data_IF_132536977740
#
_entry.id   IF_132536977740
#
_cell.length_a   1.000
_cell.length_b   1.000
_cell.length_c   1.000
_cell.angle_alpha   90.00
_cell.angle_beta   90.00
_cell.angle_gamma   90.00
#
_symmetry.space_group_name_H-M   'P 1'
#
loop_
_entity.id
_entity.type
_entity.pdbx_description
1 polymer ?
#
# COMPACT_ATOMS: atom_id res chain seq x y z
N UNK A 1 -27.47 -7.15 31.16
CA UNK A 1 -27.17 -7.45 29.63
C UNK A 1 -25.74 -8.24 29.99
N UNK A 2 -25.25 -9.01 29.49
CA UNK A 2 -24.56 -10.04 29.84
C UNK A 2 -23.61 -10.21 28.72
N UNK A 3 -21.85 -9.57 28.72
CA UNK A 3 -20.68 -9.05 27.81
C UNK A 3 -20.34 -10.35 27.63
N UNK A 4 -20.68 -10.75 26.11
CA UNK A 4 -19.76 -11.65 26.03
C UNK A 4 -18.35 -11.39 25.82
N UNK A 5 -17.66 -12.22 26.19
CA UNK A 5 -16.42 -11.89 26.62
C UNK A 5 -15.79 -12.80 25.78
N UNK A 6 -15.36 -12.04 24.26
CA UNK A 6 -15.07 -12.54 23.15
C UNK A 6 -13.44 -12.91 23.48
N UNK A 7 -13.35 -14.40 23.58
CA UNK A 7 -11.74 -14.84 23.51
C UNK A 7 -11.06 -14.66 22.00
N UNK A 8 -10.44 -13.88 22.12
CA UNK A 8 -9.69 -13.08 20.88
C UNK A 8 -8.09 -13.59 20.77
N UNK A 9 -7.62 -14.42 20.67
CA UNK A 9 -6.14 -14.64 20.67
C UNK A 9 -4.98 -13.28 19.46
N UNK A 10 -4.82 -12.52 20.26
CA UNK A 10 -3.84 -11.43 19.74
C UNK A 10 -2.89 -11.91 18.82
N UNK A 11 -2.78 -12.60 17.34
CA UNK A 11 -1.90 -13.37 16.96
C UNK A 11 -0.98 -11.94 16.69
N UNK A 12 -0.08 -11.67 17.14
CA UNK A 12 1.07 -10.88 17.28
C UNK A 12 1.84 -10.96 15.12
N UNK A 13 1.46 -10.57 14.56
CA UNK A 13 2.12 -10.09 12.97
C UNK A 13 3.28 -10.11 12.98
N UNK A 14 4.74 -10.58 12.95
CA UNK A 14 6.26 -10.87 12.34
C UNK A 14 6.69 -9.72 11.13
N UNK A 15 5.62 -9.95 10.50
CA UNK A 15 5.87 -9.74 8.66
C UNK A 15 6.91 -8.48 8.54
N UNK A 16 6.57 -7.07 9.71
CA UNK A 16 7.42 -6.08 9.58
C UNK A 16 9.33 -6.59 10.49
N UNK A 17 9.23 -7.32 11.07
CA UNK A 17 10.17 -7.80 11.70
C UNK A 17 11.54 -7.77 10.67
N UNK A 18 11.60 -8.19 9.93
CA UNK A 18 13.20 -8.80 8.62
C UNK A 18 12.56 -7.33 7.33
N UNK A 19 12.01 -6.54 8.06
CA UNK A 19 12.02 -5.42 6.75
C UNK A 19 13.10 -4.57 6.86
N UNK A 20 14.48 -4.54 6.94
CA UNK A 20 15.45 -3.52 7.09
C UNK A 20 15.82 -2.49 6.08
N UNK A 21 15.51 -1.26 5.78
CA UNK A 21 15.72 -0.95 4.56
C UNK A 21 17.32 -0.70 4.20
N UNK A 22 18.10 -1.05 3.01
CA UNK A 22 19.42 -1.02 2.96
C UNK A 22 19.72 0.67 2.83
N UNK A 23 20.73 1.04 4.08
CA UNK A 23 21.13 1.91 4.10
C UNK A 23 22.49 2.13 3.40
N UNK A 24 22.80 3.11 2.99
CA UNK A 24 24.52 3.32 2.16
C UNK A 24 25.29 4.32 3.19
N UNK A 25 26.61 4.15 3.54
CA UNK A 25 27.18 4.79 4.18
C UNK A 25 28.49 5.47 3.06
N UNK A 26 28.86 4.50 2.12
CA UNK A 26 29.56 5.15 1.16
C UNK A 26 29.36 5.43 0.06
N UNK A 27 30.02 5.75 -1.40
CA UNK A 27 29.42 5.80 -2.30
C UNK A 27 30.75 5.59 -3.25
N UNK A 28 31.07 4.89 -4.20
CA UNK A 28 32.11 4.37 -4.62
C UNK A 28 33.26 4.39 -3.96
N UNK A 29 33.49 4.31 -2.57
CA UNK A 29 34.97 4.50 -1.87
C UNK A 29 34.74 5.68 -0.94
N UNK A 30 34.07 7.01 -1.54
CA UNK A 30 33.83 8.55 -0.62
C UNK A 30 32.75 8.19 0.52
N UNK A 31 32.89 8.50 1.50
CA UNK A 31 32.11 8.66 2.74
C UNK A 31 31.14 9.65 2.26
N UNK A 32 29.51 9.22 2.27
CA UNK A 32 28.68 9.81 2.76
C UNK A 32 28.90 11.34 3.98
N UNK A 33 27.98 12.11 3.91
CA UNK A 33 28.47 13.09 5.03
C UNK A 33 27.01 12.76 6.24
N UNK A 34 25.97 12.05 5.14
CA UNK A 34 25.19 11.59 6.14
C UNK A 34 24.59 9.89 5.60
N UNK A 35 24.01 8.95 6.20
CA UNK A 35 23.33 7.71 5.66
C UNK A 35 22.84 8.49 4.44
N UNK A 36 22.35 7.64 3.59
CA UNK A 36 21.53 7.61 2.73
C UNK A 36 20.62 6.25 1.97
N UNK A 37 19.17 6.07 2.57
CA UNK A 37 18.22 4.86 1.76
C UNK A 37 19.21 4.55 0.38
N UNK A 38 18.98 3.34 0.36
CA UNK A 38 18.69 3.33 -1.46
C UNK A 38 17.85 3.82 -1.89
N UNK A 39 16.96 3.70 -1.18
CA UNK A 39 14.85 3.81 -2.14
C UNK A 39 15.08 5.40 -1.84
N UNK A 40 15.11 6.62 -1.30
CA UNK A 40 16.13 7.80 -1.32
C UNK A 40 16.78 8.11 -2.17
N UNK A 41 17.79 7.60 -2.84
CA UNK A 41 19.08 7.82 -3.99
C UNK A 41 17.89 7.22 -5.31
N UNK A 42 17.37 6.11 -5.14
CA UNK A 42 16.62 6.02 -6.25
C UNK A 42 15.93 7.16 -6.81
N UNK A 43 14.66 7.47 -5.79
CA UNK A 43 13.76 8.71 -6.16
C UNK A 43 14.80 9.83 -6.40
N UNK A 44 16.06 10.19 -5.70
CA UNK A 44 16.18 11.38 -6.16
C UNK A 44 16.83 11.24 -7.57
N UNK A 45 17.54 10.40 -7.99
CA UNK A 45 17.57 10.25 -9.17
C UNK A 45 16.70 9.56 -10.51
N UNK A 46 15.34 9.37 -10.34
CA UNK A 46 14.12 9.48 -10.70
C UNK A 46 13.51 10.98 -10.89
N UNK A 47 13.85 11.60 -9.58
CA UNK A 47 13.07 13.21 -9.45
C UNK A 47 14.04 14.29 -10.58
N UNK A 48 15.43 14.15 -10.60
CA UNK A 48 16.73 14.55 -11.23
C UNK A 48 16.47 14.16 -12.23
N UNK A 49 15.97 12.81 -12.77
CA UNK A 49 15.68 12.75 -14.71
C UNK A 49 14.26 13.86 -15.14
N UNK A 50 13.55 13.59 -14.09
CA UNK A 50 12.24 13.97 -14.08
C UNK A 50 12.14 15.31 -14.43
N UNK A 51 12.90 16.51 -13.55
CA UNK A 51 13.19 17.68 -13.54
C UNK A 51 14.01 18.08 -15.12
N UNK A 52 15.06 17.46 -15.35
CA UNK A 52 15.67 17.84 -16.36
C UNK A 52 14.80 17.69 -17.68
N UNK A 53 14.31 16.58 -17.79
CA UNK A 53 13.31 16.52 -18.64
C UNK A 53 11.93 17.68 -18.70
N UNK A 54 11.82 17.49 -18.27
CA UNK A 54 10.28 18.53 -17.77
C UNK A 54 10.80 20.09 -18.19
N UNK A 55 11.92 20.46 -17.83
CA UNK A 55 12.74 21.93 -18.06
C UNK A 55 13.39 21.89 -19.46
N UNK A 56 13.83 20.51 -20.55
CA UNK A 56 14.02 20.50 -22.01
C UNK A 56 13.15 20.62 -22.50
N UNK A 57 11.59 20.24 -22.30
CA UNK A 57 10.58 19.82 -22.97
C UNK A 57 9.67 21.43 -23.05
N UNK A 58 9.84 21.85 -21.97
CA UNK A 58 9.20 23.60 -21.60
C UNK A 58 10.00 24.36 -21.40
N UNK A 59 10.74 24.82 -22.33
CA UNK A 59 11.96 25.93 -22.02
C UNK A 59 11.29 27.15 -21.46
N UNK A 60 9.62 27.48 -21.06
CA UNK A 60 8.89 28.21 -20.61
C UNK A 60 9.40 28.37 -19.08
N UNK A 61 9.20 27.33 -18.31
CA UNK A 61 9.56 26.68 -16.98
C UNK A 61 10.90 27.73 -16.74
N UNK A 62 11.99 27.88 -17.52
CA UNK A 62 12.93 28.19 -17.03
C UNK A 62 13.27 30.09 -16.80
N UNK A 63 11.85 30.96 -17.40
CA UNK A 63 11.95 32.27 -17.80
C UNK A 63 11.29 32.48 -16.29
N UNK A 64 10.33 31.84 -15.61
CA UNK A 64 9.84 32.02 -14.67
C UNK A 64 10.87 32.15 -13.26
N UNK A 65 10.36 33.37 -12.58
CA UNK A 65 11.44 33.67 -11.23
C UNK A 65 10.57 32.55 -9.98
N UNK A 66 11.86 32.30 -9.26
CA UNK A 66 11.35 31.35 -8.08
C UNK A 66 11.11 29.99 -8.71
N UNK A 67 10.73 29.73 -9.87
CA UNK A 67 10.91 27.79 -10.51
C UNK A 67 12.20 27.85 -11.38
N UNK A 68 12.48 28.81 -12.63
CA UNK A 68 13.86 28.65 -13.16
C UNK A 68 15.22 28.50 -12.69
N UNK A 69 15.22 28.80 -11.80
CA UNK A 69 16.15 29.00 -10.87
C UNK A 69 17.27 27.48 -10.45
N UNK A 70 18.40 27.41 -11.62
CA UNK A 70 19.04 26.35 -11.14
C UNK A 70 19.07 25.33 -10.18
N UNK A 71 19.42 26.30 -8.95
CA UNK A 71 19.45 25.03 -7.87
C UNK A 71 17.92 24.71 -7.47
N UNK A 72 16.93 25.50 -7.50
CA UNK A 72 15.76 24.66 -7.18
C UNK A 72 15.79 23.48 -8.38
N UNK A 73 15.94 23.76 -9.39
CA UNK A 73 15.37 22.92 -10.53
C UNK A 73 16.15 21.16 -10.25
N UNK A 74 17.62 21.58 -10.19
CA UNK A 74 17.89 20.41 -9.73
C UNK A 74 18.94 19.53 -8.67
N UNK A 75 18.01 20.71 -7.39
CA UNK A 75 18.46 20.55 -6.12
C UNK A 75 17.38 20.66 -5.50
N UNK A 76 16.78 21.28 -5.32
CA UNK A 76 15.26 21.67 -4.34
C UNK A 76 14.06 20.60 -4.89
N UNK A 77 13.37 20.69 -5.94
CA UNK A 77 12.63 19.77 -6.43
C UNK A 77 12.76 18.66 -6.50
N UNK A 78 14.24 17.51 -7.20
CA UNK A 78 14.26 16.31 -6.91
C UNK A 78 14.33 16.28 -5.81
N UNK A 79 14.67 16.51 -4.62
CA UNK A 79 14.85 16.37 -3.54
C UNK A 79 13.50 16.74 -2.31
N UNK A 80 12.55 17.71 -2.77
CA UNK A 80 11.10 17.24 -2.61
C UNK A 80 10.43 16.30 -3.01
N UNK A 81 10.63 15.76 -4.42
CA UNK A 81 10.15 14.57 -4.80
C UNK A 81 10.07 13.29 -4.20
N UNK A 82 11.85 13.52 -3.82
CA UNK A 82 12.08 12.05 -2.83
C UNK A 82 11.93 11.99 -1.93
N UNK A 83 11.61 13.46 -1.00
CA UNK A 83 11.09 13.37 0.40
C UNK A 83 9.36 12.69 0.40
N UNK A 84 8.91 13.24 -0.67
CA UNK A 84 7.40 12.84 -0.81
C UNK A 84 7.36 11.37 -1.00
N UNK A 85 7.93 10.87 -1.92
CA UNK A 85 7.37 9.30 -2.30
C UNK A 85 8.24 8.11 -1.27
N UNK A 86 8.87 8.98 -0.07
CA UNK A 86 9.79 8.49 0.99
C UNK A 86 9.39 8.24 2.48
N UNK A 87 8.89 9.37 2.41
CA UNK A 87 8.29 9.97 3.60
C UNK A 87 6.94 9.82 3.95
N UNK A 88 6.48 10.07 3.06
CA UNK A 88 4.81 10.58 2.74
C UNK A 88 4.00 9.53 2.97
N UNK A 89 2.79 8.92 3.47
CA UNK A 89 2.26 7.77 3.48
C UNK A 89 0.67 8.42 2.98
N UNK A 90 0.30 7.60 2.08
CA UNK A 90 -1.10 8.13 1.27
C UNK A 90 -1.59 6.86 1.94
N UNK A 91 -2.79 6.96 2.93
CA UNK A 91 -3.81 6.24 3.18
C UNK A 91 -2.90 4.52 4.16
N UNK A 92 -1.80 5.25 4.37
CA UNK A 92 -1.19 4.08 4.75
C UNK A 92 0.20 3.48 4.15
N UNK A 93 -0.42 3.74 2.90
CA UNK A 93 0.27 3.11 1.49
C UNK A 93 1.66 4.14 1.22
N UNK A 94 3.06 3.83 0.48
CA UNK A 94 3.45 4.95 -0.36
C UNK A 94 3.03 5.49 -1.35
N UNK A 95 3.41 6.67 -2.15
CA UNK A 95 2.59 7.16 -2.95
C UNK A 95 2.28 7.01 -4.17
N UNK A 96 3.71 5.77 -4.63
CA UNK A 96 3.27 5.42 -6.01
C UNK A 96 2.19 4.37 -5.56
N UNK A 97 2.15 3.69 -4.63
CA UNK A 97 1.48 2.11 -4.88
C UNK A 97 0.31 2.89 -4.33
N UNK A 98 -0.18 4.19 -3.94
CA UNK A 98 -1.91 4.31 -3.72
C UNK A 98 -1.88 4.97 -5.44
N UNK A 99 -0.68 5.94 -5.60
CA UNK A 99 -1.64 6.50 -7.46
C UNK A 99 -2.12 5.41 -8.51
N UNK A 100 -1.36 4.39 -7.74
CA UNK A 100 -1.26 3.19 -9.02
C UNK A 100 -2.73 2.31 -8.36
N UNK A 101 -3.36 2.12 -7.42
CA UNK A 101 -4.23 1.55 -7.07
C UNK A 101 -5.20 2.27 -7.50
N UNK A 102 -5.14 3.63 -7.01
CA UNK A 102 -6.27 4.36 -7.12
C UNK A 102 -6.42 4.87 -8.92
N UNK A 103 -5.54 4.40 -9.76
CA UNK A 103 -5.55 4.42 -11.20
C UNK A 103 -6.16 3.22 -11.48
N UNK A 104 -6.06 1.96 -10.73
CA UNK A 104 -6.77 0.56 -11.25
C UNK A 104 -8.37 0.90 -10.88
N UNK A 105 -8.46 1.48 -9.71
CA UNK A 105 -9.58 1.59 -9.02
C UNK A 105 -10.68 2.65 -10.45
N UNK A 106 -9.94 3.49 -10.99
CA UNK A 106 -10.72 4.18 -11.55
C UNK A 106 -10.87 3.50 -12.60
N UNK A 107 -9.97 2.29 -13.44
CA UNK A 107 -10.57 1.90 -14.72
C UNK A 107 -10.99 0.77 -14.26
N UNK A 108 -10.81 -0.01 -13.38
CA UNK A 108 -12.11 -1.23 -12.44
C UNK A 108 -13.83 -1.01 -13.22
N UNK A 109 -13.93 -1.96 -13.82
CA UNK A 109 -15.22 -2.13 -13.71
C UNK A 109 -15.69 -2.30 -12.00
N UNK A 110 -16.65 -1.59 -11.90
CA UNK A 110 -17.43 -1.34 -10.51
C UNK A 110 -18.42 -2.36 -10.58
N UNK A 111 -18.53 -3.20 -10.75
CA UNK A 111 -19.60 -4.47 -11.27
C UNK A 111 -19.72 -5.09 -9.65
N UNK A 112 -18.41 -5.25 -8.91
CA UNK A 112 -18.33 -5.86 -7.81
C UNK A 112 -17.54 -4.93 -6.37
N UNK A 113 -18.12 -3.71 -7.34
CA UNK A 113 -17.79 -2.42 -5.85
C UNK A 113 -18.51 -3.08 -4.35
N UNK A 114 -17.90 -3.05 -3.36
CA UNK A 114 -18.70 -3.41 -1.96
C UNK A 114 -19.81 -2.84 -1.83
N UNK A 115 -20.55 -3.08 -1.10
CA UNK A 115 -22.35 -2.64 -0.82
C UNK A 115 -22.76 -1.77 -1.95
N UNK A 116 -22.97 -2.67 -3.35
CA UNK A 116 -23.59 -2.98 -4.40
C UNK A 116 -24.62 -4.07 -4.57
N UNK A 117 -25.38 -4.40 -4.58
CA UNK A 117 -26.39 -5.00 -5.00
C UNK A 117 -25.82 -5.96 -6.05
N UNK A 118 -25.39 -7.11 -6.27
CA UNK A 118 -25.09 -7.77 -7.21
C UNK A 118 -26.22 -8.92 -7.48
N UNK A 119 -26.78 -8.84 -9.18
CA UNK A 119 -27.66 -9.80 -9.55
C UNK A 119 -27.04 -11.10 -9.56
N UNK A 120 -27.06 -12.00 -8.30
CA UNK A 120 -26.65 -13.41 -8.35
C UNK A 120 -26.67 -14.13 -9.70
N UNK A 121 -26.47 -14.52 -10.41
CA UNK A 121 -26.72 -15.35 -11.42
C UNK A 121 -27.05 -17.15 -10.29
N UNK A 122 -28.03 -17.66 -10.84
CA UNK A 122 -28.61 -18.99 -9.96
C UNK A 122 -27.46 -19.63 -10.20
N UNK A 123 -26.54 -20.30 -10.79
CA UNK A 123 -25.82 -21.09 -11.08
C UNK A 123 -24.00 -20.45 -10.79
N UNK A 124 -23.89 -19.86 -9.83
CA UNK A 124 -22.41 -19.36 -9.79
C UNK A 124 -21.73 -21.25 -9.24
N UNK A 125 -20.59 -21.65 -9.97
CA UNK A 125 -19.73 -22.60 -9.42
C UNK A 125 -18.51 -21.96 -8.82
N UNK A 126 -17.91 -22.08 -7.61
CA UNK A 126 -16.58 -21.81 -7.68
C UNK A 126 -15.86 -22.91 -7.43
N UNK A 127 -15.08 -22.45 -8.44
CA UNK A 127 -13.65 -23.73 -8.38
C UNK A 127 -12.48 -24.04 -7.48
N UNK A 128 -12.97 -22.87 -6.47
CA UNK A 128 -11.95 -23.14 -5.56
C UNK A 128 -12.57 -23.84 -4.10
N UNK A 129 -12.27 -24.72 -3.64
CA UNK A 129 -12.86 -25.22 -1.95
C UNK A 129 -13.15 -23.99 -1.36
N UNK A 130 -14.41 -23.42 -0.94
CA UNK A 130 -14.95 -22.52 -0.09
C UNK A 130 -15.00 -22.86 1.17
N UNK A 131 -14.62 -22.87 2.39
CA UNK A 131 -15.01 -22.74 3.73
C UNK A 131 -15.80 -21.70 4.00
N UNK A 132 -17.09 -22.36 4.51
CA UNK A 132 -18.44 -21.30 4.74
C UNK A 132 -18.75 -21.42 6.04
N UNK A 133 -18.89 -20.89 7.16
CA UNK A 133 -19.78 -21.19 8.67
C UNK A 133 -21.26 -21.55 8.05
N UNK A 134 -22.16 -22.58 7.87
CA UNK A 134 -23.30 -23.11 7.77
C UNK A 134 -23.83 -22.24 9.12
N UNK A 135 -25.09 -21.46 9.86
CA UNK A 135 -25.75 -21.47 11.12
C UNK A 135 -26.94 -23.01 10.36
N UNK A 136 -26.57 -24.10 11.68
CA UNK A 136 -27.84 -24.89 11.60
C UNK A 136 -28.26 -24.45 12.60
N UNK A 137 -30.06 -24.50 12.27
CA UNK A 137 -31.11 -24.62 13.67
C UNK A 137 -30.67 -25.59 13.84
N UNK A 138 -29.88 -26.34 15.18
CA UNK A 138 -30.65 -27.83 15.32
C UNK A 138 -31.46 -27.35 16.79
N UNK A 139 -32.09 -28.63 16.68
CA UNK A 139 -33.05 -29.06 17.96
C UNK A 139 -32.82 -29.24 19.18
N UNK A 140 -32.69 -28.37 20.22
CA UNK A 140 -32.49 -28.82 21.73
C UNK A 140 -32.55 -30.24 21.85
N UNK A 141 -33.20 -31.39 21.43
CA UNK A 141 -32.86 -32.44 21.25
C UNK A 141 -31.39 -32.83 20.40
N UNK A 142 -30.82 -32.87 19.25
CA UNK A 142 -30.05 -33.02 18.70
C UNK A 142 -28.50 -32.41 19.40
N UNK A 143 -28.57 -31.39 19.57
CA UNK A 143 -27.69 -31.22 20.81
C UNK A 143 -27.44 -31.01 21.85
N UNK A 144 -28.41 -31.66 22.54
CA UNK A 144 -28.08 -32.69 23.98
C UNK A 144 -27.34 -33.90 23.25
N UNK A 145 -27.83 -35.05 22.25
CA UNK A 145 -27.27 -35.95 21.88
C UNK A 145 -25.85 -35.75 21.72
N UNK A 146 -25.67 -34.79 20.54
CA UNK A 146 -24.09 -34.45 20.10
C UNK A 146 -23.23 -34.07 21.60
N UNK A 147 -23.79 -33.21 22.53
CA UNK A 147 -23.17 -33.35 23.60
C UNK A 147 -22.52 -34.54 24.60
N UNK A 148 -23.41 -35.36 24.18
CA UNK A 148 -23.50 -36.84 24.68
C UNK A 148 -22.08 -37.74 23.97
N UNK A 149 -22.74 -37.77 22.54
CA UNK A 149 -21.57 -39.03 21.72
C UNK A 149 -20.47 -38.69 21.52
N UNK A 150 -19.99 -37.42 21.74
CA UNK A 150 -18.86 -36.56 21.71
C UNK A 150 -17.48 -37.07 22.95
N UNK A 151 -18.05 -38.47 24.16
CA UNK A 151 -17.02 -38.55 25.19
C UNK A 151 -16.84 -40.04 24.37
#
# INVERSE_FOLDING_TARGET
MEKEERDYEIMRTYARAWQSEIVMYHLFGIPLWFPVSARQAVFFIIGLSFTFTVSNILPGIKKIIFIGDPILLYIVYPYLIMKFFTQLTLDGKPPHIYFKDQFIYLIQDKKYNMYRPINLEKNIKFDAQIGYRVRKLISKIDLTLLRKGGR
#
